data_IF_627453183546
#
_entry.id   IF_627453183546
#
_cell.length_a   1.000
_cell.length_b   1.000
_cell.length_c   1.000
_cell.angle_alpha   90.00
_cell.angle_beta   90.00
_cell.angle_gamma   90.00
#
_symmetry.space_group_name_H-M   'P 1'
#
loop_
_entity.id
_entity.type
_entity.pdbx_description
1 polymer ?
#
# COMPACT_ATOMS: atom_id res chain seq x y z
N UNK A 1 -12.19 1.40 7.38
CA UNK A 1 -12.71 2.60 6.96
C UNK A 1 -13.79 3.25 6.66
N UNK A 2 -14.54 4.59 6.64
CA UNK A 2 -15.68 4.59 5.65
C UNK A 2 -15.43 5.05 4.32
N UNK A 3 -16.30 4.22 3.82
CA UNK A 3 -16.13 4.14 2.32
C UNK A 3 -15.38 6.02 1.47
N UNK A 4 -15.68 7.09 1.83
CA UNK A 4 -15.64 8.33 1.59
C UNK A 4 -14.44 8.64 2.09
N UNK A 5 -13.59 7.83 3.07
CA UNK A 5 -11.94 8.10 3.28
C UNK A 5 -10.84 7.58 2.21
N UNK A 6 -11.40 7.06 1.66
CA UNK A 6 -10.94 5.97 0.42
C UNK A 6 -9.44 5.78 0.85
N UNK A 7 -9.35 4.81 1.41
CA UNK A 7 -7.83 4.66 2.35
C UNK A 7 -7.05 3.76 1.45
N UNK A 8 -7.60 2.50 0.88
CA UNK A 8 -7.22 1.76 -0.55
C UNK A 8 -6.59 2.42 -1.61
N UNK A 9 -7.38 3.56 -2.22
CA UNK A 9 -6.80 4.43 -2.78
C UNK A 9 -5.54 5.37 -2.62
N UNK A 10 -5.49 5.74 -1.17
CA UNK A 10 -4.37 6.67 -0.56
C UNK A 10 -3.31 5.76 -0.38
N UNK A 11 -3.79 4.60 -0.18
CA UNK A 11 -2.19 3.44 -0.14
C UNK A 11 -1.24 3.05 -1.28
N UNK A 12 -2.91 2.58 -2.60
CA UNK A 12 -2.23 2.34 -3.83
C UNK A 12 -1.36 3.92 -4.54
N UNK A 13 -1.83 4.98 -4.31
CA UNK A 13 -0.97 6.14 -4.84
C UNK A 13 0.79 6.05 -4.18
N UNK A 14 0.23 5.81 -2.77
CA UNK A 14 1.75 5.82 -2.05
C UNK A 14 2.40 4.61 -2.44
N UNK A 15 1.67 3.56 -2.68
CA UNK A 15 2.69 2.37 -2.92
C UNK A 15 3.09 2.59 -4.69
N UNK A 16 2.34 3.45 -5.51
CA UNK A 16 2.96 3.99 -6.88
C UNK A 16 4.59 4.60 -6.94
N UNK A 17 4.20 5.77 -5.69
CA UNK A 17 5.36 6.93 -5.16
C UNK A 17 6.60 5.79 -5.27
N UNK A 18 6.50 4.81 -4.37
CA UNK A 18 7.62 3.57 -3.94
C UNK A 18 7.97 2.56 -5.08
N UNK A 19 7.33 3.34 -6.07
CA UNK A 19 7.97 2.12 -7.34
C UNK A 19 6.84 0.77 -7.41
N UNK A 20 6.10 0.30 -6.34
CA UNK A 20 5.36 -0.70 -6.17
C UNK A 20 3.51 -0.47 -6.58
N UNK A 21 3.21 -1.34 -8.12
CA UNK A 21 1.89 -1.50 -8.36
C UNK A 21 0.85 -2.17 -7.95
N UNK A 22 0.06 -1.67 -7.24
CA UNK A 22 -0.99 -2.81 -6.79
C UNK A 22 -2.24 -1.79 -6.63
N UNK A 23 -3.16 -3.05 -7.10
CA UNK A 23 -5.06 -2.39 -7.41
C UNK A 23 -5.51 -2.66 -5.75
N UNK A 24 -6.12 -1.16 -5.29
CA UNK A 24 -7.14 -1.34 -3.80
C UNK A 24 -8.38 -2.07 -4.24
N UNK A 25 -9.17 -3.52 -3.68
CA UNK A 25 -10.26 -3.58 -3.12
C UNK A 25 -10.91 -3.00 -2.34
N UNK A 26 -11.83 -2.19 -2.20
CA UNK A 26 -11.77 -1.22 -0.93
C UNK A 26 -10.71 -1.26 0.09
N UNK A 27 -10.57 -1.20 1.21
CA UNK A 27 -9.27 -1.19 2.06
C UNK A 27 -7.74 -2.16 1.72
N UNK A 28 -8.48 -3.29 0.99
CA UNK A 28 -7.25 -4.29 1.09
C UNK A 28 -6.84 -4.42 -0.28
N UNK A 29 -5.67 -4.35 -0.42
CA UNK A 29 -4.41 -4.41 -1.65
C UNK A 29 -4.14 -5.78 -1.84
N UNK A 30 -4.32 -6.06 -3.56
CA UNK A 30 -4.27 -7.03 -4.15
C UNK A 30 -2.28 -7.77 -5.02
N UNK A 31 -2.40 -8.29 -4.87
CA UNK A 31 -0.73 -8.73 -5.14
C UNK A 31 -1.42 -9.66 -6.26
N UNK A 32 -0.15 -9.67 -7.36
CA UNK A 32 -0.25 -10.45 -8.34
C UNK A 32 0.54 -10.27 -9.08
N UNK A 33 2.11 -10.55 -8.78
CA UNK A 33 2.87 -10.22 -9.60
C UNK A 33 3.29 -11.80 -10.76
N UNK A 34 4.48 -11.22 -11.66
CA UNK A 34 4.38 -12.76 -12.73
C UNK A 34 4.92 -13.46 -11.89
N UNK A 35 4.98 -14.49 -12.56
CA UNK A 35 5.13 -15.99 -12.27
C UNK A 35 6.79 -16.65 -12.26
N UNK A 36 6.96 -15.13 -12.66
CA UNK A 36 9.01 -15.58 -13.26
C UNK A 36 9.52 -15.14 -11.76
N UNK A 37 8.65 -14.19 -10.83
CA UNK A 37 8.86 -13.30 -9.97
C UNK A 37 10.14 -13.85 -9.10
N UNK A 38 11.41 -13.68 -8.52
CA UNK A 38 12.21 -14.21 -7.69
C UNK A 38 12.15 -14.31 -6.53
N UNK A 39 12.98 -14.89 -5.77
CA UNK A 39 12.80 -14.20 -4.03
C UNK A 39 13.64 -13.29 -3.80
N UNK A 40 14.32 -12.58 -4.10
CA UNK A 40 15.01 -11.19 -3.87
C UNK A 40 13.91 -9.99 -4.55
N UNK A 41 13.00 -10.26 -5.96
CA UNK A 41 11.68 -9.12 -6.08
C UNK A 41 10.68 -9.73 -5.44
N UNK A 42 10.33 -10.78 -4.43
CA UNK A 42 9.61 -10.91 -3.42
C UNK A 42 9.30 -10.13 -2.36
N UNK A 43 10.98 -9.81 -1.78
CA UNK A 43 11.69 -9.39 -0.86
C UNK A 43 11.62 -7.46 -1.26
N UNK A 44 11.98 -7.03 -2.57
CA UNK A 44 11.71 -5.91 -2.90
C UNK A 44 10.47 -5.67 -2.93
N UNK A 45 9.25 -5.98 -3.56
CA UNK A 45 8.22 -5.69 -3.33
C UNK A 45 7.16 -5.84 -2.08
N UNK A 46 7.80 -6.28 -0.73
CA UNK A 46 7.13 -6.32 0.49
C UNK A 46 7.96 -5.01 1.51
N UNK A 47 9.47 -4.94 0.58
CA UNK A 47 10.05 -3.83 1.63
C UNK A 47 9.08 -2.42 0.83
N UNK A 48 9.39 -2.28 -0.48
CA UNK A 48 8.42 -1.54 -0.68
C UNK A 48 6.61 -1.30 -0.37
N UNK A 49 6.14 -1.79 -0.16
CA UNK A 49 5.00 -1.92 0.38
C UNK A 49 4.72 -1.57 2.38
N UNK A 50 5.90 -2.23 3.06
CA UNK A 50 6.44 -1.84 4.14
C UNK A 50 6.28 -0.02 4.59
N UNK A 51 7.38 0.39 3.47
CA UNK A 51 7.57 2.04 3.60
C UNK A 51 6.38 2.56 3.37
N UNK A 52 5.63 2.13 1.97
CA UNK A 52 4.30 2.80 1.71
C UNK A 52 3.01 2.63 2.55
N UNK A 53 2.93 1.77 3.63
CA UNK A 53 1.74 1.22 4.85
C UNK A 53 2.78 2.34 6.16
N UNK A 54 3.72 2.35 6.61
CA UNK A 54 4.25 3.25 7.30
C UNK A 54 3.86 5.16 7.04
N UNK A 55 4.13 5.44 5.48
CA UNK A 55 3.87 6.85 5.16
C UNK A 55 2.29 6.86 5.20
N UNK A 56 1.64 5.88 4.64
CA UNK A 56 0.07 5.44 4.41
C UNK A 56 -0.25 5.49 6.46
N UNK A 57 0.06 4.97 7.11
CA UNK A 57 -0.18 5.21 8.48
C UNK A 57 0.65 6.24 8.86
N UNK A 58 1.40 7.06 8.46
CA UNK A 58 1.56 8.96 9.29
C UNK A 58 0.72 9.59 8.73
N UNK A 59 0.05 9.56 7.32
CA UNK A 59 -0.73 10.31 7.09
C UNK A 59 -2.32 10.54 6.97
N UNK A 60 -2.88 9.25 7.18
CA UNK A 60 -3.54 8.49 7.88
C UNK A 60 -3.91 9.27 9.35
N UNK A 61 -3.03 9.09 10.70
CA UNK A 61 -3.29 9.29 11.28
C UNK A 61 -2.95 11.44 11.55
N UNK A 62 -1.94 11.96 10.45
CA UNK A 62 -2.48 12.97 10.74
C UNK A 62 -3.62 13.58 10.22
N UNK A 63 -4.36 13.04 9.79
CA UNK A 63 -5.59 12.95 9.65
C UNK A 63 -6.84 12.52 10.46
N UNK A 64 -6.43 12.02 11.65
CA UNK A 64 -7.49 11.41 12.93
C UNK A 64 -8.18 10.65 12.04
N UNK A 65 -7.91 9.77 10.89
CA UNK A 65 -8.30 8.71 10.74
C UNK A 65 -7.77 7.19 11.18
N UNK A 66 -6.34 7.47 11.55
CA UNK A 66 -5.89 5.95 11.94
C UNK A 66 -5.24 6.88 13.19
N UNK A 67 -4.84 5.27 13.65
CA UNK A 67 -3.74 5.19 15.22
C UNK A 67 -3.05 4.35 15.02
N UNK A 68 -1.56 4.68 15.31
CA UNK A 68 -0.62 3.69 15.65
C UNK A 68 -0.64 3.03 16.77
#
# INVERSE_FOLDING_TARGET
>A
FSPTDNVGGIISNICLKHGLILRPVGDSMCFCPPLVITESEINALFDAFQDALNEGLDHLTKEGKAVA
#
